data_IF_040012482023
#
_entry.id   IF_040012482023
#
_cell.length_a   1.000
_cell.length_b   1.000
_cell.length_c   1.000
_cell.angle_alpha   90.00
_cell.angle_beta   90.00
_cell.angle_gamma   90.00
#
_symmetry.space_group_name_H-M   'P 1'
#
loop_
_entity.id
_entity.type
_entity.pdbx_description
1 polymer ?
#
# COMPACT_ATOMS: atom_id res chain seq x y z
N UNK A 1 -8.14 -75.29 15.31
CA UNK A 1 -8.64 -74.20 16.15
C UNK A 1 -7.08 -73.51 15.80
N UNK A 2 -7.39 -72.14 16.38
CA UNK A 2 -6.28 -70.99 16.38
C UNK A 2 -5.26 -70.62 15.18
N UNK A 3 -5.79 -70.14 14.42
CA UNK A 3 -4.87 -68.45 14.55
C UNK A 3 -3.38 -67.91 14.84
N UNK A 4 -3.10 -67.34 13.44
CA UNK A 4 -2.03 -65.61 13.26
C UNK A 4 -1.56 -65.88 14.81
N UNK A 5 -0.45 -64.98 14.00
CA UNK A 5 -0.22 -63.94 14.53
C UNK A 5 1.30 -63.47 13.67
N UNK A 6 1.57 -62.70 12.73
CA UNK A 6 3.09 -62.13 12.16
C UNK A 6 3.23 -60.91 13.00
N UNK A 7 4.47 -60.38 13.05
CA UNK A 7 5.72 -59.32 13.62
C UNK A 7 6.01 -59.00 12.56
N UNK A 8 5.93 -57.83 11.73
CA UNK A 8 6.54 -57.33 10.67
C UNK A 8 7.83 -56.57 11.44
N UNK A 9 9.09 -56.18 10.69
CA UNK A 9 9.95 -55.24 11.02
C UNK A 9 10.55 -54.72 9.64
N UNK A 10 9.88 -53.43 9.12
CA UNK A 10 10.60 -53.42 7.60
C UNK A 10 10.62 -51.53 7.73
N UNK A 11 11.36 -50.73 7.45
CA UNK A 11 11.83 -49.85 7.76
C UNK A 11 10.75 -48.86 7.02
N UNK A 12 9.75 -47.81 7.24
CA UNK A 12 9.27 -46.86 6.16
C UNK A 12 9.92 -45.70 6.66
N UNK A 13 10.84 -45.02 5.91
CA UNK A 13 11.47 -43.61 5.81
C UNK A 13 10.45 -42.87 5.74
N UNK A 14 10.05 -42.24 6.90
CA UNK A 14 8.95 -40.83 6.85
C UNK A 14 9.42 -39.50 5.63
N UNK A 15 9.19 -39.77 4.75
CA UNK A 15 9.32 -38.27 3.47
C UNK A 15 8.45 -37.42 3.66
N UNK A 16 9.32 -35.97 4.28
CA UNK A 16 8.63 -35.01 5.04
C UNK A 16 8.09 -34.48 3.43
N UNK A 17 6.71 -33.56 4.23
CA UNK A 17 6.39 -32.86 2.83
C UNK A 17 6.74 -31.82 2.35
N UNK A 18 6.33 -31.95 1.00
CA UNK A 18 7.39 -30.53 0.30
C UNK A 18 6.16 -29.51 0.65
N UNK A 19 6.95 -28.19 0.67
CA UNK A 19 6.58 -27.55 1.00
C UNK A 19 6.19 -26.14 -0.58
N UNK A 20 4.78 -26.38 -0.60
CA UNK A 20 4.04 -26.19 -1.55
C UNK A 20 4.79 -24.31 -1.57
N UNK A 21 5.49 -24.45 -2.54
CA UNK A 21 5.40 -22.60 -2.56
C UNK A 21 4.19 -22.20 -3.73
N UNK A 22 3.50 -21.78 -2.42
CA UNK A 22 2.45 -20.90 -2.76
C UNK A 22 2.64 -19.37 -3.62
N UNK A 23 2.87 -19.51 -4.74
CA UNK A 23 2.82 -18.48 -5.76
C UNK A 23 1.73 -17.78 -5.54
N UNK A 24 1.52 -16.80 -4.82
CA UNK A 24 0.42 -15.75 -4.35
C UNK A 24 0.31 -15.60 -5.26
N UNK A 25 -1.35 -16.22 -6.11
CA UNK A 25 -2.01 -16.05 -7.19
C UNK A 25 -2.79 -14.55 -7.03
N UNK A 26 -2.21 -13.26 -7.24
CA UNK A 26 -3.33 -12.21 -7.04
C UNK A 26 -4.43 -12.87 -8.28
N UNK A 27 -5.66 -12.98 -7.23
CA UNK A 27 -6.64 -13.13 -7.92
C UNK A 27 -7.56 -12.05 -7.64
N UNK A 28 -8.14 -11.04 -8.51
CA UNK A 28 -8.48 -9.88 -8.47
C UNK A 28 -9.15 -9.93 -8.08
N UNK A 29 -9.78 -9.84 -7.19
CA UNK A 29 -11.39 -9.04 -6.23
C UNK A 29 -11.83 -8.00 -7.09
N UNK A 30 -13.22 -8.23 -7.08
CA UNK A 30 -14.00 -7.41 -7.74
C UNK A 30 -13.65 -6.25 -8.30
N UNK A 31 -13.19 -5.14 -9.46
CA UNK A 31 -13.22 -3.99 -9.47
C UNK A 31 -13.24 -2.89 -7.74
N UNK A 32 -12.12 -2.43 -7.85
CA UNK A 32 -12.33 -1.85 -6.33
C UNK A 32 -13.04 -0.40 -6.32
N UNK A 33 -14.38 -0.21 -5.93
CA UNK A 33 -14.70 0.40 -5.70
C UNK A 33 -14.30 2.15 -5.16
N UNK A 34 -13.30 1.93 -4.59
CA UNK A 34 -12.55 2.87 -4.02
C UNK A 34 -10.81 2.53 -3.87
N UNK A 35 -10.94 3.61 -4.83
CA UNK A 35 -9.23 3.65 -4.94
C UNK A 35 -8.49 4.99 -3.91
N UNK A 36 -7.59 4.59 -2.79
CA UNK A 36 -6.74 5.53 -2.43
C UNK A 36 -5.73 5.98 -2.37
N UNK A 37 -5.13 6.74 -3.03
CA UNK A 37 -3.66 6.69 -3.16
C UNK A 37 -3.11 7.72 -1.80
N UNK A 38 -1.78 6.96 -1.35
CA UNK A 38 -1.19 7.16 -0.25
C UNK A 38 0.54 8.37 -0.85
N UNK A 39 0.31 9.22 -0.88
CA UNK A 39 1.39 10.54 -1.64
C UNK A 39 2.80 10.75 -0.44
N UNK A 40 3.30 10.44 -0.91
CA UNK A 40 4.36 11.10 0.58
C UNK A 40 6.13 11.10 0.37
N UNK A 41 6.67 11.13 1.46
CA UNK A 41 7.83 11.13 1.76
C UNK A 41 8.96 9.77 1.89
N UNK A 42 9.65 9.61 2.60
CA UNK A 42 10.57 8.63 2.82
C UNK A 42 9.07 7.27 3.85
N UNK A 43 8.68 8.62 4.86
CA UNK A 43 7.88 7.33 5.50
C UNK A 43 6.78 6.48 5.00
N UNK A 44 6.06 7.16 3.80
CA UNK A 44 5.05 6.72 2.98
C UNK A 44 5.77 5.48 2.34
N UNK A 45 6.93 5.65 1.93
CA UNK A 45 7.54 4.42 1.10
C UNK A 45 7.96 3.03 2.36
N UNK A 46 8.50 3.59 3.64
CA UNK A 46 8.71 2.65 4.79
C UNK A 46 7.09 2.14 5.54
N UNK A 47 6.16 2.75 5.07
CA UNK A 47 4.84 2.38 5.12
C UNK A 47 4.41 1.15 4.28
N UNK A 48 4.56 1.66 3.41
CA UNK A 48 4.19 0.62 2.28
C UNK A 48 4.92 -0.89 2.37
N UNK A 49 5.77 -0.83 3.11
CA UNK A 49 7.04 -2.36 2.89
C UNK A 49 6.21 -3.01 4.11
N UNK A 50 6.66 -1.54 5.20
CA UNK A 50 5.67 -2.41 6.88
C UNK A 50 4.01 -3.44 6.26
N UNK A 51 3.56 -2.73 5.40
CA UNK A 51 1.98 -2.69 4.97
C UNK A 51 2.28 -4.24 4.01
N UNK A 52 2.91 -4.66 3.29
CA UNK A 52 3.60 -5.48 2.81
C UNK A 52 3.35 -6.69 3.20
N UNK A 53 4.65 -6.28 4.26
CA UNK A 53 4.80 -7.82 5.01
C UNK A 53 4.16 -8.12 6.11
N UNK A 54 3.04 -7.30 6.37
CA UNK A 54 1.71 -7.77 7.45
C UNK A 54 0.70 -8.52 6.61
N UNK A 55 0.17 -9.51 7.64
CA UNK A 55 -1.84 -9.40 7.18
C UNK A 55 -2.39 -8.61 7.28
N UNK A 56 -3.13 -8.86 5.75
CA UNK A 56 -3.94 -7.66 4.88
C UNK A 56 -3.61 -6.94 3.61
N UNK A 57 -1.95 -7.40 3.93
CA UNK A 57 -0.66 -6.89 2.67
C UNK A 57 -1.20 -5.53 2.46
N UNK A 58 -0.85 -4.82 0.96
CA UNK A 58 -0.75 -2.97 0.84
C UNK A 58 -1.74 -2.65 1.08
N UNK A 59 -3.08 -3.42 1.12
CA UNK A 59 -4.48 -2.69 1.33
C UNK A 59 -4.73 -2.92 2.58
N UNK A 60 -4.48 -3.12 3.48
CA UNK A 60 -4.24 -3.28 5.31
C UNK A 60 -5.85 -3.98 5.18
N UNK A 61 -6.30 -5.48 4.20
CA UNK A 61 -7.03 -5.72 4.51
C UNK A 61 -8.08 -5.58 3.97
N UNK A 62 -8.32 -4.26 3.50
CA UNK A 62 -9.27 -3.37 3.37
C UNK A 62 -9.94 -3.93 1.94
N UNK A 63 -8.85 -4.20 1.23
CA UNK A 63 -10.10 -5.37 -0.22
C UNK A 63 -10.90 -5.77 -0.04
N UNK A 64 -11.05 -6.77 1.23
CA UNK A 64 -12.40 -7.20 1.30
C UNK A 64 -13.95 -6.15 1.38
N UNK A 65 -13.44 -5.16 1.41
CA UNK A 65 -14.27 -3.94 1.37
C UNK A 65 -14.54 -3.68 0.43
N UNK A 66 -13.82 -3.42 -0.59
CA UNK A 66 -13.46 -2.84 -1.94
C UNK A 66 -12.75 -1.50 -2.31
N UNK A 67 -11.95 -1.29 -0.82
CA UNK A 67 -11.00 -0.40 -1.41
C UNK A 67 -9.36 -1.26 -1.84
N UNK A 68 -8.93 -0.34 -2.90
CA UNK A 68 -7.74 -0.12 -2.95
C UNK A 68 -6.44 0.64 -2.66
N UNK A 69 -5.70 0.12 -2.06
CA UNK A 69 -4.50 1.70 -2.06
C UNK A 69 -3.58 1.79 -2.77
N UNK A 70 -3.11 2.41 -3.21
CA UNK A 70 -1.84 2.93 -3.91
C UNK A 70 -0.83 3.76 -2.98
N UNK A 71 0.27 3.08 -3.31
CA UNK A 71 1.60 3.72 -2.47
C UNK A 71 2.66 4.42 -3.66
N UNK A 72 2.62 5.76 -3.02
CA UNK A 72 3.83 6.63 -4.05
C UNK A 72 4.81 7.44 -2.88
N UNK A 73 5.53 6.74 -1.98
CA UNK A 73 6.63 7.34 -1.28
C UNK A 73 7.79 7.39 -2.37
N UNK A 74 8.52 8.58 -2.16
CA UNK A 74 9.45 9.25 -2.32
C UNK A 74 10.37 9.83 -1.54
N UNK A 75 11.82 8.94 -1.16
CA UNK A 75 12.68 9.71 -0.67
C UNK A 75 13.46 11.08 -0.76
N UNK A 76 13.62 11.87 0.37
CA UNK A 76 13.40 13.71 0.52
C UNK A 76 12.46 14.21 -0.21
N UNK A 77 11.33 13.42 -0.45
CA UNK A 77 10.14 14.24 -0.70
C UNK A 77 10.14 15.83 0.17
N UNK A 78 9.97 17.09 -0.77
CA UNK A 78 9.62 18.44 0.23
C UNK A 78 8.78 18.40 -0.15
N UNK A 79 7.72 19.59 0.69
CA UNK A 79 6.47 20.05 0.22
C UNK A 79 6.04 20.19 -0.84
N UNK A 80 7.17 21.32 -1.70
CA UNK A 80 7.04 21.70 -3.36
C UNK A 80 7.20 21.25 -3.79
N UNK A 81 7.51 19.09 -3.39
CA UNK A 81 7.23 18.33 -5.10
C UNK A 81 6.32 17.82 -5.09
N UNK A 82 5.02 17.92 -3.96
CA UNK A 82 3.76 16.89 -3.93
C UNK A 82 3.04 17.51 -5.11
N UNK A 83 2.50 18.51 -5.56
CA UNK A 83 1.65 18.66 -6.72
C UNK A 83 2.12 18.36 -8.14
N UNK A 84 3.66 18.77 -8.04
CA UNK A 84 4.19 18.31 -9.52
C UNK A 84 4.12 16.38 -9.27
N UNK A 85 4.48 16.02 -8.45
CA UNK A 85 4.04 14.57 -8.08
C UNK A 85 2.71 14.27 -8.43
N UNK A 86 1.95 14.84 -7.70
CA UNK A 86 0.22 14.38 -8.21
C UNK A 86 -0.17 14.40 -9.61
N UNK A 87 0.27 15.51 -10.00
CA UNK A 87 -0.01 16.07 -12.06
C UNK A 87 0.81 14.25 -12.50
N UNK A 88 1.62 14.08 -11.79
CA UNK A 88 2.50 13.28 -12.77
C UNK A 88 1.54 11.62 -12.80
N UNK A 89 1.00 11.72 -11.67
CA UNK A 89 0.45 10.13 -11.35
C UNK A 89 -1.30 9.82 -12.28
N UNK A 90 -1.52 11.66 -11.79
CA UNK A 90 -2.88 11.65 -12.93
C UNK A 90 -2.92 11.53 -14.61
N UNK A 91 -1.49 11.78 -14.81
CA UNK A 91 -1.09 11.14 -16.56
C UNK A 91 -1.63 9.85 -16.92
N UNK A 92 -1.41 9.04 -15.75
CA UNK A 92 -1.23 7.17 -16.27
C UNK A 92 -2.82 6.80 -15.40
N UNK A 93 -3.37 7.54 -14.48
CA UNK A 93 -4.49 6.63 -13.67
C UNK A 93 -5.52 7.82 -13.80
N UNK A 94 -6.92 7.12 -13.38
CA UNK A 94 -8.03 7.94 -13.14
C UNK A 94 -7.92 8.63 -11.78
N UNK A 95 -8.55 9.90 -11.73
CA UNK A 95 -8.79 10.51 -9.98
C UNK A 95 -8.92 9.26 -8.81
N UNK A 96 -8.60 9.70 -7.87
CA UNK A 96 -8.78 8.84 -6.76
C UNK A 96 -10.15 9.57 -5.64
N UNK A 97 -10.79 8.82 -5.22
CA UNK A 97 -11.50 9.17 -4.44
C UNK A 97 -10.99 9.85 -3.62
N UNK A 98 -9.91 9.19 -3.01
CA UNK A 98 -9.11 9.72 -1.46
C UNK A 98 -7.56 10.21 -2.24
N UNK A 99 -7.15 11.14 -1.77
CA UNK A 99 -5.78 11.47 -1.72
C UNK A 99 -5.47 11.94 -0.28
N UNK A 100 -3.92 10.66 0.23
CA UNK A 100 -3.89 10.84 1.56
C UNK A 100 -2.55 11.24 1.37
N UNK A 101 -2.06 12.38 1.86
CA UNK A 101 -0.85 12.69 2.30
C UNK A 101 0.06 13.00 2.89
N UNK A 102 1.34 12.05 3.04
CA UNK A 102 2.36 12.46 3.94
C UNK A 102 3.90 12.86 3.79
N UNK A 103 4.18 14.54 4.10
CA UNK A 103 4.91 14.70 3.69
C UNK A 103 5.32 16.06 4.62
N UNK A 104 6.09 16.87 4.59
CA UNK A 104 6.59 18.16 4.94
C UNK A 104 7.92 17.92 6.17
N UNK A 105 8.15 16.98 6.78
CA UNK A 105 8.74 16.77 7.73
C UNK A 105 10.89 17.34 6.83
N UNK A 106 10.76 17.05 5.38
CA UNK A 106 12.11 17.16 5.17
C UNK A 106 12.29 18.87 4.87
N UNK A 107 10.95 19.85 5.55
CA UNK A 107 10.84 21.40 5.28
C UNK A 107 11.05 21.66 6.76
N UNK A 108 11.23 21.49 8.08
CA UNK A 108 11.49 22.01 8.99
C UNK A 108 12.83 22.43 8.72
N UNK A 109 12.55 23.73 9.61
CA UNK A 109 13.36 25.23 9.64
C UNK A 109 13.01 25.85 8.73
N UNK A 110 12.37 25.82 7.73
CA UNK A 110 11.30 26.77 6.63
C UNK A 110 9.71 27.21 7.22
N UNK A 111 9.79 27.41 8.17
CA UNK A 111 7.91 27.21 8.89
C UNK A 111 7.45 28.56 8.02
N UNK A 112 7.80 29.28 8.26
CA UNK A 112 6.87 30.52 7.74
C UNK A 112 6.24 30.13 6.00
N UNK A 113 7.50 30.09 5.43
CA UNK A 113 6.94 29.79 3.96
C UNK A 113 6.34 28.58 4.13
N UNK A 114 6.30 27.49 4.54
CA UNK A 114 5.74 26.37 4.47
C UNK A 114 4.60 26.43 4.64
N UNK A 115 3.51 26.84 5.73
CA UNK A 115 2.06 27.10 5.91
C UNK A 115 1.90 28.00 4.20
N UNK A 116 2.53 28.51 3.89
CA UNK A 116 1.99 29.38 2.33
C UNK A 116 1.79 28.36 1.17
N UNK A 117 2.92 27.54 0.95
CA UNK A 117 3.25 26.44 0.23
C UNK A 117 1.96 25.35 0.45
N UNK A 118 1.93 25.25 1.65
CA UNK A 118 0.87 24.67 2.07
C UNK A 118 -0.76 24.50 1.20
N UNK A 119 -1.13 25.78 1.93
CA UNK A 119 -2.41 26.74 1.67
C UNK A 119 -2.32 26.44 0.09
N UNK A 120 -1.72 27.39 -0.74
CA UNK A 120 -1.33 27.26 -2.02
C UNK A 120 -1.54 25.68 -2.69
N UNK A 121 -0.82 24.34 -2.52
CA UNK A 121 -0.47 23.70 -2.87
C UNK A 121 -1.92 22.65 -2.74
N UNK A 122 -2.66 22.75 -1.35
CA UNK A 122 -3.75 22.33 -1.29
C UNK A 122 -4.90 22.67 -2.04
N UNK A 123 -4.85 24.46 -2.44
CA UNK A 123 -5.99 24.45 -3.58
C UNK A 123 -5.78 24.50 -4.56
N UNK A 124 -4.33 24.04 -5.07
CA UNK A 124 -4.27 24.03 -6.18
C UNK A 124 -4.60 22.25 -6.77
N UNK A 125 -4.47 21.52 -5.53
CA UNK A 125 -4.76 20.10 -5.55
C UNK A 125 -6.28 20.02 -5.34
N UNK A 126 -6.83 20.81 -4.77
CA UNK A 126 -8.45 20.50 -4.74
C UNK A 126 -9.43 21.06 -6.22
N UNK A 127 -8.70 21.86 -6.62
CA UNK A 127 -9.40 22.61 -7.88
C UNK A 127 -8.57 21.50 -8.88
N UNK A 128 -7.80 20.84 -9.08
CA UNK A 128 -7.28 19.76 -10.22
C UNK A 128 -8.25 18.67 -10.04
N UNK A 129 -8.65 18.10 -8.29
CA UNK A 129 -9.46 16.95 -8.19
C UNK A 129 -9.99 17.21 -6.95
N UNK A 130 -11.88 17.98 -7.86
CA UNK A 130 -13.05 18.53 -7.08
C UNK A 130 -13.67 17.40 -6.50
N UNK A 131 -13.73 16.40 -7.24
CA UNK A 131 -14.56 15.36 -6.07
C UNK A 131 -13.93 14.39 -5.27
N UNK A 132 -12.41 14.36 -4.94
CA UNK A 132 -11.65 13.50 -4.39
C UNK A 132 -11.54 14.37 -3.16
N UNK A 133 -11.92 13.84 -2.10
CA UNK A 133 -11.35 13.44 -0.40
C UNK A 133 -10.07 13.98 0.00
N UNK A 134 -9.42 15.14 0.22
CA UNK A 134 -7.80 14.95 0.75
C UNK A 134 -7.77 14.82 2.27
N UNK A 135 -6.81 14.12 2.33
CA UNK A 135 -6.21 14.07 3.83
C UNK A 135 -4.69 14.51 4.08
N UNK A 136 -4.59 15.71 4.87
CA UNK A 136 -2.74 15.59 4.71
C UNK A 136 -2.86 15.20 6.64
N UNK A 137 -1.39 14.60 6.74
CA UNK A 137 -0.94 14.23 8.17
C UNK A 137 0.27 14.49 8.05
#
# INVERSE_FOLDING_TARGET
>A
MGQSVNRDTSETVEKSPEVDHVVGNTKHCPESEIEAWFVGSSIVKRAFLAARDRPGGVSLGLQRLGINMWWQGKGGMIWTDMYKKIKTLLKVNDKPQYLIMHCAANDMGKTKELIENVKTTLGKIQLLLPDTKIIWS
#
